data_IF_819626859359
#
_entry.id   IF_819626859359
#
_cell.length_a   1.000
_cell.length_b   1.000
_cell.length_c   1.000
_cell.angle_alpha   90.00
_cell.angle_beta   90.00
_cell.angle_gamma   90.00
#
_symmetry.space_group_name_H-M   'P 1'
#
loop_
_entity.id
_entity.type
_entity.pdbx_description
1 polymer ?
#
# COMPACT_ATOMS: atom_id res chain seq x y z
N UNK A 1 57.46 -21.12 14.93
CA UNK A 1 57.57 -21.15 16.82
C UNK A 1 56.41 -21.24 17.14
N UNK A 2 55.78 -22.07 17.69
CA UNK A 2 54.86 -22.54 18.69
C UNK A 2 54.57 -21.99 20.02
N UNK A 3 54.04 -21.40 20.55
CA UNK A 3 53.79 -21.14 22.01
C UNK A 3 52.61 -20.95 22.48
N UNK A 4 52.29 -22.04 22.77
CA UNK A 4 51.37 -22.45 23.94
C UNK A 4 51.56 -21.74 25.59
N UNK A 5 50.44 -22.15 26.33
CA UNK A 5 50.60 -21.62 27.58
C UNK A 5 50.34 -20.46 28.16
N UNK A 6 49.39 -20.36 29.32
CA UNK A 6 48.30 -20.92 30.04
C UNK A 6 47.23 -20.55 30.18
N UNK A 7 46.19 -20.96 31.22
CA UNK A 7 44.97 -20.45 31.77
C UNK A 7 44.77 -20.52 32.89
N UNK A 8 44.90 -19.39 33.93
CA UNK A 8 44.36 -19.50 35.52
C UNK A 8 43.21 -19.58 35.28
N UNK A 9 42.48 -20.72 36.02
CA UNK A 9 41.35 -20.10 36.61
C UNK A 9 41.09 -19.84 38.11
N UNK A 10 40.42 -18.77 38.18
CA UNK A 10 40.48 -17.67 39.21
C UNK A 10 38.65 -18.08 39.44
N UNK A 11 38.26 -18.13 40.43
CA UNK A 11 36.93 -18.37 40.73
C UNK A 11 36.65 -17.12 41.93
N UNK A 12 35.61 -16.42 41.59
CA UNK A 12 35.00 -15.30 41.72
C UNK A 12 33.60 -15.65 41.61
N UNK A 13 33.23 -16.43 43.23
CA UNK A 13 32.05 -16.39 43.65
C UNK A 13 31.62 -15.31 43.77
N UNK A 14 30.48 -13.95 43.22
CA UNK A 14 30.03 -12.87 43.63
C UNK A 14 29.10 -12.23 42.83
N UNK A 15 27.83 -11.93 43.06
CA UNK A 15 26.70 -11.01 42.46
C UNK A 15 26.19 -11.20 40.99
N UNK A 16 25.17 -11.77 41.41
CA UNK A 16 24.11 -11.40 40.22
C UNK A 16 24.04 -10.43 39.39
N UNK A 17 23.93 -10.07 38.45
CA UNK A 17 23.60 -8.86 37.04
C UNK A 17 22.49 -9.49 36.40
N UNK A 18 21.34 -9.35 36.45
CA UNK A 18 20.47 -9.56 35.14
C UNK A 18 20.81 -8.30 34.36
N UNK A 19 22.13 -8.05 33.54
CA UNK A 19 22.01 -7.35 32.59
C UNK A 19 21.18 -7.96 31.46
N UNK A 20 19.92 -7.71 31.27
CA UNK A 20 18.63 -8.25 30.08
C UNK A 20 18.78 -7.05 28.99
N UNK A 21 20.03 -6.97 28.29
CA UNK A 21 19.85 -6.10 27.11
C UNK A 21 18.98 -6.91 25.97
N UNK A 22 17.83 -6.72 26.29
CA UNK A 22 16.83 -6.82 25.09
C UNK A 22 16.40 -5.37 25.11
N UNK A 23 16.40 -4.51 23.92
CA UNK A 23 15.64 -4.09 23.13
C UNK A 23 16.36 -3.09 21.99
N UNK A 24 15.59 -3.76 20.87
CA UNK A 24 16.30 -3.53 19.72
C UNK A 24 15.62 -4.10 18.94
N UNK A 25 14.50 -4.96 19.20
CA UNK A 25 13.75 -5.41 18.19
C UNK A 25 12.51 -4.44 17.01
N UNK A 26 14.06 -3.83 16.21
CA UNK A 26 13.54 -3.38 15.39
C UNK A 26 12.66 -4.39 13.97
N UNK A 27 11.50 -4.36 14.22
CA UNK A 27 10.61 -5.01 13.15
C UNK A 27 11.46 -4.53 12.09
N UNK A 28 12.17 -4.79 10.78
CA UNK A 28 12.17 -4.40 9.81
C UNK A 28 10.42 -4.51 9.29
N UNK A 29 9.96 -3.92 9.28
CA UNK A 29 8.34 -3.31 8.86
C UNK A 29 8.43 -2.51 7.65
N UNK A 30 8.79 -3.55 6.41
CA UNK A 30 8.54 -3.42 4.70
C UNK A 30 7.00 -2.86 5.15
N UNK A 31 6.71 -1.79 4.66
CA UNK A 31 5.73 -0.92 4.78
C UNK A 31 4.67 -2.09 4.00
N UNK A 32 3.73 -2.81 4.23
CA UNK A 32 2.85 -3.96 3.84
C UNK A 32 2.04 -2.65 3.29
N UNK A 33 2.09 -2.86 1.72
CA UNK A 33 0.91 -2.64 0.68
C UNK A 33 -0.48 -2.63 1.52
N UNK A 34 -1.37 -1.44 1.42
CA UNK A 34 -2.45 -1.43 2.13
C UNK A 34 -3.59 -2.16 0.73
N UNK A 35 -2.86 -2.31 -0.10
CA UNK A 35 -3.63 -2.48 -1.31
C UNK A 35 -4.00 -4.20 -1.26
N UNK A 36 -5.32 -4.80 -2.23
CA UNK A 36 -5.73 -6.25 -1.03
C UNK A 36 -4.73 -6.87 -2.27
N UNK A 37 -4.56 -8.08 -2.11
CA UNK A 37 -4.19 -9.66 -2.73
C UNK A 37 -4.10 -9.36 -4.43
N UNK A 38 -3.60 -9.43 -5.38
CA UNK A 38 -4.15 -9.87 -6.66
C UNK A 38 -2.91 -10.48 -7.37
N UNK A 39 -3.61 -11.42 -8.66
CA UNK A 39 -2.52 -12.06 -9.47
C UNK A 39 -3.01 -10.91 -10.41
N UNK A 40 -1.27 -11.04 -10.97
CA UNK A 40 -0.71 -10.38 -12.21
C UNK A 40 -1.36 -11.34 -13.70
N UNK A 41 -2.24 -11.12 -14.65
CA UNK A 41 -2.94 -11.38 -15.39
C UNK A 41 -2.40 -11.11 -16.78
N UNK A 42 -1.44 -10.21 -17.27
CA UNK A 42 -0.96 -9.68 -18.10
C UNK A 42 0.43 -9.23 -18.33
N UNK A 43 0.75 -8.55 -19.20
CA UNK A 43 2.28 -7.44 -18.75
C UNK A 43 1.56 -6.52 -18.43
N UNK A 44 3.21 -5.69 -17.97
CA UNK A 44 2.69 -3.98 -17.72
C UNK A 44 2.38 -3.15 -18.76
N UNK A 45 1.43 -2.26 -18.94
CA UNK A 45 1.33 -1.29 -20.40
C UNK A 45 1.81 -0.16 -19.52
N UNK A 46 2.38 1.00 -20.63
CA UNK A 46 2.84 1.85 -20.59
C UNK A 46 1.92 3.00 -20.08
N UNK A 47 0.47 3.01 -20.94
CA UNK A 47 -0.24 4.12 -20.97
C UNK A 47 -1.70 2.97 -20.80
N UNK A 48 -2.84 3.80 -20.13
CA UNK A 48 -4.38 3.22 -20.20
C UNK A 48 -4.84 4.21 -20.81
N UNK A 49 -6.21 4.18 -21.28
CA UNK A 49 -7.28 5.25 -22.45
C UNK A 49 -7.96 5.97 -20.98
N UNK A 50 -8.04 7.08 -21.00
CA UNK A 50 -8.56 7.86 -19.54
C UNK A 50 -10.25 7.73 -19.67
N UNK A 51 -10.73 7.47 -20.77
CA UNK A 51 -12.46 7.38 -21.25
C UNK A 51 -12.91 6.04 -20.94
N UNK A 52 -11.66 5.20 -20.37
CA UNK A 52 -12.37 3.86 -20.30
C UNK A 52 -12.21 3.91 -18.60
N UNK A 53 -11.59 4.46 -18.00
CA UNK A 53 -11.41 4.61 -16.82
C UNK A 53 -13.14 4.95 -16.01
N UNK A 54 -12.98 4.08 -14.96
CA UNK A 54 -14.62 4.31 -14.25
C UNK A 54 -14.38 4.58 -12.90
N UNK A 55 -13.43 4.18 -11.89
CA UNK A 55 -13.32 4.83 -11.04
C UNK A 55 -11.46 4.21 -10.05
N UNK A 56 -11.01 4.64 -9.58
CA UNK A 56 -9.78 4.89 -8.81
C UNK A 56 -10.06 4.41 -7.62
N UNK A 57 -9.51 3.83 -7.06
CA UNK A 57 -8.85 3.01 -5.91
C UNK A 57 -7.44 3.57 -4.90
N UNK A 58 -7.26 4.40 -4.56
CA UNK A 58 -6.20 4.34 -3.70
C UNK A 58 -5.65 3.90 -2.34
N UNK A 59 -5.20 2.96 -2.20
CA UNK A 59 -4.72 2.21 -0.83
C UNK A 59 -3.31 2.79 0.01
N UNK A 60 -2.59 3.23 -0.99
CA UNK A 60 -1.51 4.23 0.06
C UNK A 60 -0.91 5.01 -0.26
N UNK A 61 0.21 5.46 0.30
CA UNK A 61 0.37 6.86 -0.76
C UNK A 61 1.51 6.11 -1.82
N UNK A 62 1.77 4.63 -2.42
CA UNK A 62 2.09 4.08 -3.51
C UNK A 62 1.48 3.69 -4.38
N UNK A 63 0.34 3.09 -3.99
CA UNK A 63 -0.82 1.80 -4.89
C UNK A 63 -2.17 2.60 -5.06
N UNK A 64 -2.27 2.41 -6.75
CA UNK A 64 -3.62 3.08 -7.05
C UNK A 64 -4.17 1.89 -7.99
N UNK A 65 -5.36 1.42 -7.64
CA UNK A 65 -6.02 0.61 -8.59
C UNK A 65 -7.10 1.66 -9.40
N UNK A 66 -6.48 1.65 -10.90
CA UNK A 66 -7.65 1.58 -12.30
C UNK A 66 -8.68 0.88 -12.51
N UNK A 67 -10.11 0.99 -12.17
CA UNK A 67 -10.87 0.13 -12.42
C UNK A 67 -11.16 0.97 -13.95
N UNK A 68 -11.21 -0.04 -15.19
CA UNK A 68 -11.81 -0.11 -16.14
C UNK A 68 -13.09 -0.51 -16.77
N UNK A 69 -13.63 0.03 -17.58
CA UNK A 69 -14.79 -0.48 -18.75
C UNK A 69 -14.14 -2.12 -18.75
N UNK A 70 -15.65 -2.94 -18.59
CA UNK A 70 -15.60 -4.15 -19.01
C UNK A 70 -14.86 -4.73 -17.70
N UNK A 71 -14.84 -5.00 -16.54
CA UNK A 71 -14.44 -5.28 -15.55
C UNK A 71 -12.54 -5.70 -15.56
N UNK A 72 -12.14 -4.54 -16.34
CA UNK A 72 -10.14 -4.87 -16.04
C UNK A 72 -10.40 -4.15 -14.93
N UNK A 73 -9.05 -4.12 -13.96
CA UNK A 73 -8.48 -3.30 -13.42
C UNK A 73 -6.82 -3.38 -13.73
N UNK A 74 -6.29 -2.31 -13.83
CA UNK A 74 -4.81 -1.86 -13.64
C UNK A 74 -4.40 -1.37 -12.45
N UNK A 75 -3.32 -2.09 -11.69
CA UNK A 75 -2.47 -1.48 -10.82
C UNK A 75 -1.36 -0.66 -11.24
N UNK A 76 -1.30 0.45 -10.27
CA UNK A 76 -0.10 1.48 -10.55
C UNK A 76 0.77 1.55 -9.60
N UNK A 77 1.83 0.80 -9.03
CA UNK A 77 2.46 1.49 -8.10
C UNK A 77 3.28 2.35 -8.15
N UNK A 78 3.68 3.54 -7.86
CA UNK A 78 4.32 4.87 -7.78
C UNK A 78 5.57 4.68 -7.90
N UNK A 79 6.54 4.58 -8.77
CA UNK A 79 8.35 4.30 -7.91
C UNK A 79 8.43 4.84 -7.07
N UNK A 80 7.89 6.56 -6.26
CA UNK A 80 7.93 6.28 -5.45
C UNK A 80 7.37 7.00 -4.49
N UNK A 81 7.16 7.66 -3.14
CA UNK A 81 6.18 7.86 -2.27
C UNK A 81 5.38 8.87 -2.48
N UNK A 82 4.36 9.05 -2.75
CA UNK A 82 3.41 10.51 -2.54
C UNK A 82 2.80 10.81 -1.74
N UNK A 83 3.21 11.66 -1.06
CA UNK A 83 2.69 11.87 0.36
C UNK A 83 1.70 12.19 0.17
N UNK A 84 0.61 11.72 1.48
CA UNK A 84 -0.11 12.11 1.59
C UNK A 84 -1.75 11.72 0.57
N UNK A 85 -1.19 11.36 -0.19
CA UNK A 85 -1.98 10.39 -1.14
C UNK A 85 -3.04 9.20 -0.50
N UNK A 86 -2.30 8.39 0.36
CA UNK A 86 -3.45 7.06 0.72
C UNK A 86 -4.25 8.07 1.86
N UNK A 87 -4.29 9.36 2.45
CA UNK A 87 -5.04 9.64 3.43
C UNK A 87 -5.55 10.87 2.66
N UNK A 88 -5.82 11.53 1.59
CA UNK A 88 -6.51 12.23 0.99
C UNK A 88 -7.57 10.85 -0.01
N UNK A 89 -6.95 10.14 -0.44
CA UNK A 89 -7.62 8.99 -1.44
C UNK A 89 -8.09 10.35 -2.68
N UNK A 90 -7.52 11.31 -3.48
CA UNK A 90 -7.99 11.98 -4.26
C UNK A 90 -7.05 12.99 -4.53
N UNK A 91 -6.87 12.74 -6.02
CA UNK A 91 -5.81 13.21 -7.03
C UNK A 91 -6.33 13.72 -8.49
N UNK A 92 -5.77 15.11 -8.95
CA UNK A 92 -5.91 14.89 -10.01
C UNK A 92 -4.85 14.28 -11.08
N UNK A 93 -5.37 14.48 -12.65
CA UNK A 93 -3.77 13.93 -13.48
C UNK A 93 -4.20 15.25 -14.78
N UNK A 94 -3.15 15.27 -15.80
CA UNK A 94 -3.12 15.87 -16.53
C UNK A 94 -2.60 14.55 -17.83
N UNK A 95 -3.21 14.09 -18.81
CA UNK A 95 -3.38 13.12 -19.33
C UNK A 95 -3.05 13.47 -21.04
N UNK A 96 -1.86 13.08 -21.77
CA UNK A 96 -1.86 13.11 -22.92
C UNK A 96 -2.46 12.53 -23.83
N UNK A 97 -2.71 13.59 -25.39
CA UNK A 97 -3.85 12.24 -26.32
C UNK A 97 -4.87 11.43 -25.91
N UNK A 98 -5.42 12.10 -24.53
CA UNK A 98 -6.61 10.57 -24.18
C UNK A 98 -6.02 9.65 -23.49
N UNK A 99 -5.10 9.49 -23.18
CA UNK A 99 -4.48 8.73 -22.43
C UNK A 99 -3.43 8.68 -21.25
N UNK A 100 -3.78 8.07 -20.00
CA UNK A 100 -2.74 8.17 -18.53
C UNK A 100 -1.60 7.06 -19.00
N UNK A 101 -0.33 8.06 -19.20
CA UNK A 101 0.61 7.63 -18.95
C UNK A 101 1.70 6.90 -17.98
N UNK A 102 2.74 6.43 -17.91
CA UNK A 102 3.38 6.24 -16.55
C UNK A 102 4.39 7.43 -16.54
N UNK A 103 4.52 8.03 -17.47
CA UNK A 103 5.25 9.85 -17.90
C UNK A 103 4.79 10.52 -17.21
N UNK A 104 3.15 10.68 -17.17
CA UNK A 104 2.41 11.65 -16.65
C UNK A 104 2.51 11.57 -14.99
N UNK A 105 2.24 12.54 -14.43
CA UNK A 105 1.95 13.14 -12.72
C UNK A 105 0.63 13.32 -12.52
N UNK A 106 0.17 12.90 -11.24
CA UNK A 106 -0.90 13.00 -10.73
C UNK A 106 -0.46 14.29 -9.99
N UNK A 107 -1.68 15.07 -9.01
CA UNK A 107 -1.37 15.98 -8.28
C UNK A 107 -2.24 15.46 -6.68
N UNK A 108 -2.35 15.17 -5.84
CA UNK A 108 -2.69 15.22 -4.69
C UNK A 108 -3.67 16.32 -4.64
N UNK A 109 -4.92 16.11 -4.25
CA UNK A 109 -5.47 16.74 -3.95
C UNK A 109 -5.78 17.37 -1.89
N UNK A 110 -5.76 18.60 -1.80
CA UNK A 110 -6.18 19.12 -0.14
C UNK A 110 -7.53 19.45 -0.20
N UNK A 111 -7.56 19.63 0.98
CA UNK A 111 -8.89 20.16 1.09
C UNK A 111 -8.31 21.99 1.29
N UNK A 112 -9.47 22.85 0.63
CA UNK A 112 -9.09 24.06 -0.09
C UNK A 112 -8.65 24.26 -1.25
N UNK A 113 -8.00 25.73 -1.58
CA UNK A 113 -7.19 25.35 -2.61
C UNK A 113 -5.87 25.54 -3.02
N UNK A 114 -5.23 24.70 -1.52
CA UNK A 114 -4.37 24.39 -1.66
C UNK A 114 -3.40 23.39 -2.78
N UNK A 115 -2.42 22.97 -3.54
CA UNK A 115 -1.97 22.15 -4.83
C UNK A 115 -1.25 21.21 -3.33
N UNK A 116 -1.40 19.88 -3.52
CA UNK A 116 -0.89 19.15 -2.86
C UNK A 116 0.10 18.48 -3.60
N UNK A 117 1.15 17.48 -3.19
CA UNK A 117 2.27 17.04 -4.21
C UNK A 117 2.11 16.45 -5.49
N UNK A 118 3.02 16.33 -5.89
CA UNK A 118 3.07 16.01 -7.68
C UNK A 118 3.71 14.72 -7.75
N UNK A 119 3.88 13.62 -8.26
CA UNK A 119 3.98 12.40 -8.31
C UNK A 119 3.88 11.48 -9.19
N UNK A 120 5.25 11.03 -9.69
CA UNK A 120 5.02 10.18 -11.14
C UNK A 120 4.37 9.07 -11.13
N UNK A 121 3.71 8.75 -12.38
CA UNK A 121 2.81 7.55 -11.93
C UNK A 121 4.08 5.83 -12.63
N UNK A 122 3.84 4.98 -12.39
CA UNK A 122 4.14 3.53 -12.48
C UNK A 122 3.94 3.49 -13.88
N UNK A 123 4.28 2.07 -14.23
CA UNK A 123 3.37 1.18 -15.03
C UNK A 123 2.36 0.39 -14.96
N UNK A 124 1.56 0.36 -15.60
CA UNK A 124 -0.39 -0.05 -15.26
C UNK A 124 -0.52 -1.79 -15.79
N UNK A 125 -0.17 -2.17 -14.41
CA UNK A 125 -0.16 -3.80 -14.23
C UNK A 125 -1.48 -4.44 -14.33
N UNK A 126 -2.01 -4.97 -15.36
CA UNK A 126 -3.28 -5.52 -15.50
C UNK A 126 -3.30 -6.68 -14.17
N UNK A 127 -4.11 -6.82 -13.14
CA UNK A 127 -4.23 -7.57 -12.35
C UNK A 127 -5.73 -8.13 -11.86
N UNK A 128 -6.40 -9.42 -11.43
CA UNK A 128 -7.27 -9.93 -10.82
C UNK A 128 -6.95 -9.49 -9.49
N UNK A 129 -8.33 -9.23 -8.59
CA UNK A 129 -8.24 -9.17 -7.19
C UNK A 129 -8.78 -10.79 -6.80
N UNK A 130 -7.92 -11.41 -5.92
CA UNK A 130 -8.24 -12.30 -5.30
C UNK A 130 -8.99 -12.13 -4.31
N UNK A 131 -10.03 -12.73 -4.18
CA UNK A 131 -11.09 -13.08 -2.92
C UNK A 131 -11.02 -13.83 -1.87
N UNK A 132 -9.75 -13.32 -1.29
CA UNK A 132 -9.45 -13.62 0.27
C UNK A 132 -8.30 -11.99 1.15
N UNK A 133 -9.66 -11.58 1.29
CA UNK A 133 -8.79 -10.47 2.61
C UNK A 133 -9.75 -10.65 3.89
N UNK A 134 -8.90 -11.57 4.77
CA UNK A 134 -9.98 -12.15 5.98
C UNK A 134 -10.72 -10.46 7.00
N UNK A 135 -10.38 -9.45 6.31
CA UNK A 135 -11.01 -8.23 7.13
C UNK A 135 -11.95 -6.94 6.36
N UNK A 136 -12.80 -7.55 5.55
CA UNK A 136 -13.37 -6.59 4.48
C UNK A 136 -14.75 -7.95 4.48
N UNK A 137 -15.27 -8.64 5.46
CA UNK A 137 -16.76 -9.15 5.49
C UNK A 137 -17.52 -8.13 6.54
N UNK A 138 -17.56 -6.51 6.62
CA UNK A 138 -18.04 -5.81 7.50
C UNK A 138 -18.66 -4.56 7.08
N UNK A 139 -19.69 -4.60 5.58
CA UNK A 139 -20.27 -3.29 5.84
C UNK A 139 -21.38 -3.38 4.79
N UNK A 140 -22.31 -5.01 4.83
CA UNK A 140 -23.66 -4.71 4.11
C UNK A 140 -24.31 -5.62 5.20
N UNK A 141 -24.44 -4.88 6.76
CA UNK A 141 -25.27 -4.96 7.37
C UNK A 141 -26.74 -4.43 7.19
N UNK A 142 -27.45 -5.06 6.72
CA UNK A 142 -29.09 -4.63 5.99
C UNK A 142 -29.83 -3.49 7.09
N UNK A 143 -30.20 -2.45 6.72
CA UNK A 143 -30.76 -1.39 7.13
C UNK A 143 -32.10 -1.69 6.91
N UNK A 144 -33.02 -2.53 7.51
CA UNK A 144 -34.27 -3.12 7.05
C UNK A 144 -35.12 -2.52 8.40
N UNK A 145 -36.05 -1.63 8.25
CA UNK A 145 -36.61 -0.91 9.33
C UNK A 145 -37.81 -2.04 10.07
N UNK A 146 -38.11 -1.96 11.01
CA UNK A 146 -38.79 -2.67 11.73
C UNK A 146 -40.23 -2.42 11.41
N UNK A 147 -40.98 -3.33 10.64
CA UNK A 147 -41.99 -3.67 10.35
C UNK A 147 -43.21 -3.23 11.50
N UNK A 148 -44.08 -2.19 11.43
CA UNK A 148 -45.36 -1.73 12.91
C UNK A 148 -46.31 -3.23 12.80
N UNK A 149 -46.61 -3.77 13.96
CA UNK A 149 -47.94 -4.22 14.84
C UNK A 149 -49.27 -4.27 13.92
N UNK A 150 -49.28 -4.61 13.07
CA UNK A 150 -50.68 -5.11 13.24
C UNK A 150 -51.88 -5.15 14.19
N UNK A 151 -52.99 -4.52 14.29
CA UNK A 151 -53.97 -4.10 15.13
C UNK A 151 -55.11 -4.76 13.88
#
# INVERSE_FOLDING_TARGET
MTMKVVTPALACAGLLSLAACADGSGTDRTPQSRAPAAEVVGEPVNCISIARIRNTRVHDDFTIDFRMAGNQTFRNTLPNRCPQLGFQQRFAYQATAGRLCHTDMITVLQAGSARGPRCRLGRFVPIRLTTENPDTSSSSESSDPPEPPAD
#
